data_IF_977864565730
#
_entry.id   IF_977864565730
#
_cell.length_a   1.000
_cell.length_b   1.000
_cell.length_c   1.000
_cell.angle_alpha   90.00
_cell.angle_beta   90.00
_cell.angle_gamma   90.00
#
_symmetry.space_group_name_H-M   'P 1'
#
loop_
_entity.id
_entity.type
_entity.pdbx_description
1 polymer ?
#
# COMPACT_ATOMS: atom_id res chain seq x y z
N UNK A 1 21.56 -5.40 18.11
CA UNK A 1 20.55 -5.93 17.39
C UNK A 1 19.34 -5.49 17.74
N UNK A 2 18.27 -5.33 17.30
CA UNK A 2 17.14 -4.28 17.67
C UNK A 2 16.42 -4.89 18.58
N UNK A 3 15.75 -4.11 19.30
CA UNK A 3 15.26 -4.80 20.31
C UNK A 3 13.89 -6.07 19.86
N UNK A 4 12.93 -5.12 18.87
CA UNK A 4 12.18 -6.08 18.20
C UNK A 4 12.81 -7.88 17.90
N UNK A 5 14.07 -8.23 17.70
CA UNK A 5 14.79 -9.30 17.39
C UNK A 5 14.74 -9.85 18.35
N UNK A 6 14.40 -10.00 19.70
CA UNK A 6 14.49 -10.43 21.16
C UNK A 6 13.21 -10.94 21.49
N UNK A 7 12.40 -10.74 20.42
CA UNK A 7 11.08 -11.73 20.70
C UNK A 7 10.68 -12.71 20.75
N UNK A 8 10.62 -13.71 21.49
CA UNK A 8 10.14 -15.08 21.13
C UNK A 8 9.54 -15.54 20.18
N UNK A 9 10.35 -16.10 18.74
CA UNK A 9 9.91 -16.23 17.98
C UNK A 9 9.04 -17.80 17.44
N UNK A 10 8.93 -18.62 18.67
CA UNK A 10 8.61 -20.27 18.74
C UNK A 10 7.37 -19.66 18.81
N UNK A 11 6.77 -19.31 19.71
CA UNK A 11 5.67 -19.29 20.61
C UNK A 11 4.34 -18.37 19.43
N UNK A 12 3.82 -19.06 19.01
CA UNK A 12 1.83 -18.66 18.24
C UNK A 12 1.45 -17.33 19.15
N UNK A 13 0.77 -16.78 18.28
CA UNK A 13 0.07 -15.84 18.76
C UNK A 13 -1.59 -16.26 18.56
N UNK A 14 -2.49 -16.65 19.85
CA UNK A 14 -3.98 -16.66 19.78
C UNK A 14 -4.70 -15.97 19.93
N UNK A 15 -4.57 -14.37 19.20
CA UNK A 15 -4.91 -13.79 18.07
C UNK A 15 -4.87 -14.08 16.76
N UNK A 16 -4.00 -14.81 16.27
CA UNK A 16 -3.53 -14.86 14.67
C UNK A 16 -3.74 -16.39 14.85
N UNK A 17 -4.25 -16.96 14.77
CA UNK A 17 -4.46 -18.65 14.95
C UNK A 17 -3.73 -19.53 13.99
N UNK A 18 -3.94 -18.73 12.58
CA UNK A 18 -3.33 -19.77 11.69
C UNK A 18 -1.68 -19.14 10.85
N UNK A 19 -1.27 -17.68 11.82
CA UNK A 19 -0.08 -17.42 11.20
C UNK A 19 1.05 -17.74 12.24
N UNK A 20 1.94 -18.48 11.19
CA UNK A 20 2.80 -19.22 12.18
C UNK A 20 3.89 -18.07 12.60
N UNK A 21 4.29 -18.30 14.13
CA UNK A 21 5.05 -17.47 14.63
C UNK A 21 6.63 -16.76 13.64
N UNK A 22 7.02 -18.19 13.07
CA UNK A 22 8.55 -18.04 12.89
C UNK A 22 8.46 -17.31 11.68
N UNK A 23 7.55 -17.78 10.86
CA UNK A 23 7.03 -17.24 9.75
C UNK A 23 6.85 -15.71 9.43
N UNK A 24 6.39 -14.93 10.31
CA UNK A 24 5.75 -13.86 10.73
C UNK A 24 6.69 -12.90 11.43
N UNK A 25 7.76 -13.51 12.14
CA UNK A 25 9.01 -12.75 12.44
C UNK A 25 10.05 -12.60 11.44
N UNK A 26 10.06 -13.38 10.54
CA UNK A 26 11.00 -13.29 9.37
C UNK A 26 10.67 -12.69 8.33
N UNK A 27 9.26 -12.19 8.22
CA UNK A 27 8.47 -11.15 7.27
C UNK A 27 8.47 -10.11 7.97
N UNK A 28 8.76 -9.73 9.00
CA UNK A 28 8.45 -8.73 9.47
C UNK A 28 10.43 -7.97 9.53
N UNK A 29 11.12 -8.86 9.59
CA UNK A 29 12.62 -8.84 9.25
C UNK A 29 12.99 -8.22 8.05
N UNK A 30 12.09 -9.04 6.96
CA UNK A 30 12.19 -8.85 5.83
C UNK A 30 11.76 -7.65 5.26
N UNK A 31 10.86 -6.87 5.65
CA UNK A 31 10.36 -5.90 5.27
C UNK A 31 11.00 -4.62 5.91
N UNK A 32 11.35 -4.74 7.22
CA UNK A 32 11.94 -3.70 7.80
C UNK A 32 13.75 -3.19 6.95
N UNK A 33 14.20 -4.49 6.48
CA UNK A 33 15.26 -4.84 5.43
C UNK A 33 15.13 -4.06 4.38
N UNK A 34 14.24 -4.53 3.33
CA UNK A 34 13.84 -4.72 2.11
C UNK A 34 12.06 -3.93 1.94
N UNK A 35 11.88 -3.08 2.44
CA UNK A 35 10.55 -2.38 2.54
C UNK A 35 9.86 -3.00 0.87
N UNK A 36 10.51 -2.56 -0.30
CA UNK A 36 9.93 -2.62 -1.65
C UNK A 36 10.01 -4.16 -1.81
N UNK A 37 9.99 -4.99 -0.78
CA UNK A 37 9.59 -6.28 -0.90
C UNK A 37 8.89 -7.00 -0.57
N UNK A 38 7.68 -5.91 0.44
CA UNK A 38 6.48 -5.97 0.35
C UNK A 38 5.46 -6.35 -0.46
N UNK A 39 4.58 -7.61 -0.18
CA UNK A 39 3.85 -8.18 -1.63
C UNK A 39 2.38 -8.20 -1.18
N UNK A 40 1.97 -7.57 -1.76
CA UNK A 40 0.20 -7.01 -1.96
C UNK A 40 -0.75 -8.42 -1.88
N UNK A 41 -0.30 -9.33 -3.42
CA UNK A 41 -0.81 -10.64 -3.59
C UNK A 41 -1.69 -10.45 -4.58
N UNK A 42 -1.82 -11.66 -5.17
CA UNK A 42 -2.30 -11.61 -7.05
C UNK A 42 -3.69 -11.49 -6.49
N UNK A 43 -4.53 -10.30 -7.22
CA UNK A 43 -5.99 -10.44 -7.44
C UNK A 43 -6.25 -9.70 -6.66
N UNK A 44 -5.74 -9.07 -5.44
CA UNK A 44 -6.20 -8.56 -4.35
C UNK A 44 -6.35 -6.60 -4.78
N UNK A 45 -6.94 -5.66 -3.88
CA UNK A 45 -7.43 -4.69 -4.05
C UNK A 45 -6.04 -3.74 -3.05
N UNK A 46 -5.26 -4.38 -2.55
CA UNK A 46 -4.50 -4.03 -1.28
C UNK A 46 -3.25 -2.58 -1.76
N UNK A 47 -3.28 -2.82 -3.48
CA UNK A 47 -2.56 -1.42 -3.73
C UNK A 47 -1.97 -0.44 -2.80
N UNK A 48 -3.04 0.53 -2.79
CA UNK A 48 -3.08 1.51 -1.69
C UNK A 48 -2.38 1.16 -0.57
N UNK A 49 -2.95 0.52 0.21
CA UNK A 49 -2.15 0.27 1.54
C UNK A 49 -0.64 -0.48 1.42
N UNK A 50 -0.41 -1.27 0.34
CA UNK A 50 0.86 -1.36 0.02
C UNK A 50 2.18 -0.60 -0.40
N UNK A 51 1.80 0.47 -1.45
CA UNK A 51 2.13 1.58 -1.58
C UNK A 51 2.56 2.41 -0.69
N UNK A 52 2.03 2.84 0.04
CA UNK A 52 1.95 3.52 1.31
C UNK A 52 3.02 2.70 2.21
N UNK A 53 2.72 1.82 2.59
CA UNK A 53 3.41 1.06 3.27
C UNK A 53 5.16 0.61 3.22
N UNK A 54 5.13 0.92 1.96
CA UNK A 54 6.59 0.85 0.95
C UNK A 54 6.98 1.48 1.74
N UNK A 55 6.41 3.40 1.93
CA UNK A 55 7.52 4.63 1.93
C UNK A 55 7.35 4.61 3.42
N UNK A 56 6.11 4.12 4.64
CA UNK A 56 5.87 3.91 5.84
C UNK A 56 7.15 3.00 6.59
N UNK A 57 7.43 1.82 6.09
CA UNK A 57 8.47 1.46 6.63
C UNK A 57 10.08 1.80 6.31
N UNK A 58 10.36 2.65 5.01
CA UNK A 58 11.45 3.16 4.75
C UNK A 58 12.06 4.17 5.77
N UNK A 59 10.65 4.80 6.04
CA UNK A 59 10.93 6.75 6.62
C UNK A 59 10.80 6.29 8.30
N UNK A 60 9.64 5.50 8.59
CA UNK A 60 9.71 5.12 9.89
C UNK A 60 9.49 3.92 10.33
N UNK A 61 11.16 2.67 10.04
CA UNK A 61 11.07 1.34 10.56
C UNK A 61 10.58 0.56 11.72
N UNK A 62 10.58 1.64 12.67
CA UNK A 62 10.83 1.46 14.12
C UNK A 62 9.14 1.72 14.51
N UNK A 63 8.66 2.06 13.71
CA UNK A 63 7.34 2.31 14.02
C UNK A 63 6.55 1.64 13.67
N UNK A 64 6.85 0.75 12.44
CA UNK A 64 6.58 -0.11 11.86
C UNK A 64 6.03 -1.04 13.01
N UNK A 65 7.65 -1.48 13.08
CA UNK A 65 7.90 -2.80 13.85
C UNK A 65 6.89 -2.74 15.42
N UNK A 66 7.01 -1.24 16.33
CA UNK A 66 5.90 -0.74 17.23
C UNK A 66 4.79 -1.88 16.85
N UNK A 67 4.47 -0.77 15.82
CA UNK A 67 2.65 -1.68 15.50
C UNK A 67 2.74 -2.83 14.84
N UNK A 68 3.37 -3.43 14.20
CA UNK A 68 3.55 -4.73 13.82
C UNK A 68 3.28 -6.01 15.19
N UNK A 69 3.84 -5.48 15.85
CA UNK A 69 4.25 -6.39 16.60
C UNK A 69 3.00 -6.12 17.91
N UNK A 70 2.94 -5.62 18.21
CA UNK A 70 1.49 -4.97 18.83
C UNK A 70 0.02 -5.36 18.28
N UNK A 71 0.15 -5.35 17.19
CA UNK A 71 -1.02 -5.98 16.60
C UNK A 71 -1.02 -7.78 16.16
N UNK A 72 0.42 -8.13 15.91
CA UNK A 72 0.21 -9.52 16.28
C UNK A 72 0.00 -9.99 17.56
N UNK A 73 0.97 -9.50 18.71
CA UNK A 73 0.40 -9.69 20.13
C UNK A 73 -1.07 -9.83 21.16
N UNK A 74 -1.40 -8.43 20.60
CA UNK A 74 -3.04 -7.75 21.04
C UNK A 74 -4.21 -8.01 20.18
N UNK A 75 -3.63 -7.81 19.30
CA UNK A 75 -4.86 -7.54 17.97
C UNK A 75 -4.82 -6.10 18.22
N UNK A 76 -4.35 -5.34 18.76
CA UNK A 76 -4.50 -3.49 18.71
C UNK A 76 -2.92 -3.26 18.54
N UNK A 77 -3.33 -1.54 18.37
CA UNK A 77 -2.17 -0.91 18.67
C UNK A 77 -2.94 0.49 18.68
N UNK A 78 -2.37 1.26 20.04
CA UNK A 78 -2.91 2.53 19.88
C UNK A 78 -1.69 3.71 20.29
N UNK A 79 -1.66 4.87 19.50
CA UNK A 79 -0.68 5.88 20.37
C UNK A 79 -1.64 7.15 19.98
N UNK A 80 -0.84 8.29 20.54
CA UNK A 80 -1.91 10.17 20.21
C UNK A 80 -2.47 9.80 18.61
N UNK A 81 -2.10 9.41 17.72
CA UNK A 81 -2.46 9.74 15.80
C UNK A 81 -3.59 8.67 15.39
N UNK A 82 -3.34 7.35 16.43
CA UNK A 82 -4.29 6.57 15.80
C UNK A 82 -4.41 5.51 17.11
N UNK A 83 -5.56 4.87 16.76
CA UNK A 83 -6.27 3.33 17.29
C UNK A 83 -6.74 2.39 16.21
N UNK A 84 -6.01 1.36 16.26
CA UNK A 84 -5.78 0.32 15.32
C UNK A 84 -6.45 -0.83 16.60
N UNK A 85 -7.76 -1.47 15.49
CA UNK A 85 -8.19 -2.82 16.39
C UNK A 85 -8.72 -3.89 15.43
N UNK A 86 -7.91 -4.94 15.17
CA UNK A 86 -8.31 -5.94 14.32
C UNK A 86 -9.59 -6.82 14.96
N UNK A 87 -10.65 -6.61 13.70
CA UNK A 87 -11.97 -7.61 13.99
C UNK A 87 -11.34 -8.78 14.15
N UNK A 88 -12.22 -9.50 14.63
CA UNK A 88 -12.68 -11.05 14.57
C UNK A 88 -12.12 -11.78 13.59
N UNK A 89 -12.94 -11.19 12.71
CA UNK A 89 -13.36 -11.70 10.88
C UNK A 89 -11.59 -11.62 10.33
N UNK A 90 -11.06 -10.51 10.29
CA UNK A 90 -9.71 -10.76 9.74
C UNK A 90 -8.83 -11.51 10.40
N UNK A 91 -8.42 -11.45 11.86
CA UNK A 91 -7.93 -12.42 13.11
C UNK A 91 -7.90 -14.10 11.83
N UNK A 92 -9.41 -14.52 11.83
CA UNK A 92 -9.43 -15.80 11.57
C UNK A 92 -9.37 -15.53 10.19
N UNK A 93 -9.06 -14.93 9.10
CA UNK A 93 -8.53 -15.07 7.92
C UNK A 93 -7.44 -15.38 7.61
N UNK A 94 -6.43 -14.05 8.13
CA UNK A 94 -4.83 -13.90 7.96
C UNK A 94 -4.42 -15.13 8.22
N UNK A 95 -3.71 -15.99 7.30
CA UNK A 95 -2.75 -17.48 7.24
C UNK A 95 -3.31 -18.33 6.21
N UNK A 96 -4.73 -18.25 6.28
CA UNK A 96 -5.29 -18.91 5.74
C UNK A 96 -5.57 -18.94 3.96
N UNK A 97 -4.78 -18.19 3.58
CA UNK A 97 -5.67 -17.70 1.68
C UNK A 97 -4.44 -18.42 1.15
N UNK A 98 -4.88 -18.67 0.37
CA UNK A 98 -4.06 -20.11 -0.80
C UNK A 98 -4.04 -19.03 -2.27
N UNK A 99 -3.22 -19.36 -3.31
CA UNK A 99 -3.05 -18.75 -4.65
C UNK A 99 -2.86 -16.89 -4.97
N UNK A 100 -1.90 -16.83 -3.41
CA UNK A 100 -1.93 -15.01 -3.68
C UNK A 100 -0.62 -14.86 -4.01
N UNK A 101 0.16 -15.78 -3.97
CA UNK A 101 1.58 -15.55 -4.45
C UNK A 101 2.22 -15.55 -3.05
N UNK A 102 3.29 -14.71 -3.18
CA UNK A 102 4.31 -14.77 -2.15
C UNK A 102 3.42 -14.27 -0.83
N UNK A 103 2.50 -12.85 -0.50
CA UNK A 103 1.63 -13.01 0.23
C UNK A 103 0.93 -14.13 0.84
N UNK A 104 0.37 -15.52 0.34
CA UNK A 104 -0.01 -16.33 0.89
C UNK A 104 1.40 -16.69 2.30
N UNK A 105 2.47 -16.81 1.81
CA UNK A 105 2.92 -17.02 3.18
C UNK A 105 4.12 -16.42 4.27
N UNK A 106 3.46 -14.56 3.97
CA UNK A 106 3.94 -13.29 4.35
C UNK A 106 3.11 -13.37 5.76
N UNK A 107 2.78 -13.55 6.36
CA UNK A 107 1.75 -13.40 7.56
C UNK A 107 1.88 -11.79 7.83
N UNK A 108 3.53 -11.41 8.02
CA UNK A 108 3.11 -9.63 8.60
C UNK A 108 2.55 -8.99 7.94
N UNK A 109 2.71 -9.48 6.07
CA UNK A 109 1.92 -8.46 5.54
C UNK A 109 0.66 -8.51 5.33
N UNK A 110 -0.36 -10.19 5.49
CA UNK A 110 -1.54 -10.27 5.67
C UNK A 110 -1.89 -9.31 6.95
N UNK A 111 -1.61 -9.59 8.09
CA UNK A 111 -1.75 -8.83 9.51
C UNK A 111 -1.78 -7.52 9.15
N UNK A 112 -0.79 -6.71 8.46
CA UNK A 112 -0.44 -5.22 8.42
C UNK A 112 -1.74 -4.83 7.47
N UNK A 113 -2.04 -5.59 5.71
CA UNK A 113 -2.53 -4.97 4.96
C UNK A 113 -4.36 -5.34 5.55
N UNK A 114 -4.47 -6.37 6.04
CA UNK A 114 -5.87 -6.51 6.55
C UNK A 114 -6.25 -5.48 7.70
N UNK A 115 -5.35 -4.89 8.56
CA UNK A 115 -5.87 -3.76 9.77
C UNK A 115 -6.16 -2.83 9.23
N UNK A 116 -4.61 -2.22 8.05
CA UNK A 116 -5.25 -1.37 7.76
C UNK A 116 -6.58 -1.25 6.57
N UNK A 117 -6.96 -2.31 6.16
CA UNK A 117 -8.08 -2.27 5.40
C UNK A 117 -9.13 -2.32 6.17
N UNK A 118 -9.25 -2.86 7.55
CA UNK A 118 -10.33 -2.89 8.47
C UNK A 118 -10.71 -1.72 8.96
N UNK A 119 -9.40 -1.06 9.34
CA UNK A 119 -9.19 0.67 10.42
C UNK A 119 -10.02 1.91 9.08
N UNK A 120 -9.44 1.64 7.72
CA UNK A 120 -9.69 2.80 7.08
C UNK A 120 -10.68 2.81 6.25
N UNK A 121 -11.71 2.91 6.27
CA UNK A 121 -13.27 3.35 5.78
C UNK A 121 -13.30 4.58 4.72
N UNK A 122 -13.84 4.57 3.33
CA UNK A 122 -14.00 5.46 2.55
C UNK A 122 -15.31 5.38 1.94
N UNK A 123 -15.62 6.33 0.67
CA UNK A 123 -16.95 6.29 0.39
C UNK A 123 -17.58 4.52 -0.62
N UNK A 124 -16.34 4.26 -0.73
CA UNK A 124 -16.01 2.77 -1.83
C UNK A 124 -16.08 1.54 -1.13
N UNK A 125 -16.52 1.56 0.54
CA UNK A 125 -16.41 0.69 1.41
C UNK A 125 -17.79 0.95 2.15
N UNK A 126 -18.83 1.59 1.08
CA UNK A 126 -19.94 1.63 2.16
C UNK A 126 -20.79 0.70 2.55
N UNK A 127 -21.02 -0.29 1.02
CA UNK A 127 -22.22 -1.33 1.02
C UNK A 127 -21.23 -2.58 1.89
N UNK A 128 -19.87 -2.47 2.27
CA UNK A 128 -19.54 -3.81 2.73
C UNK A 128 -18.58 -3.35 3.84
N UNK A 129 -19.12 -3.16 5.11
CA UNK A 129 -18.32 -2.65 5.81
C UNK A 129 -17.38 -3.70 7.05
N UNK A 130 -17.98 -4.72 6.74
CA UNK A 130 -17.45 -6.06 7.54
C UNK A 130 -16.34 -7.14 6.81
N UNK A 131 -15.70 -7.56 7.20
CA UNK A 131 -14.96 -8.80 6.10
C UNK A 131 -15.17 -9.96 6.17
N UNK A 132 -15.46 -10.48 5.21
CA UNK A 132 -15.76 -11.50 4.62
C UNK A 132 -14.77 -12.51 3.90
N UNK A 133 -14.77 -13.18 4.17
CA UNK A 133 -13.79 -14.62 2.88
C UNK A 133 -13.90 -14.43 1.44
N UNK A 134 -12.97 -13.85 0.83
CA UNK A 134 -12.96 -13.54 -0.08
C UNK A 134 -12.60 -11.82 -0.44
N UNK A 135 -12.58 -11.53 0.10
CA UNK A 135 -13.48 -9.44 0.54
C UNK A 135 -11.89 -8.52 -0.23
N UNK A 136 -10.63 -9.39 -0.19
CA UNK A 136 -9.43 -8.90 -0.32
C UNK A 136 -9.11 -8.98 -1.86
N UNK A 137 -10.51 -9.14 -2.69
CA UNK A 137 -10.93 -8.72 -3.94
C UNK A 137 -11.52 -7.80 -4.16
N UNK A 138 -12.46 -7.53 -3.16
CA UNK A 138 -13.73 -6.55 -3.24
C UNK A 138 -13.11 -4.85 -3.13
N UNK A 139 -14.31 -4.12 -2.97
CA UNK A 139 -14.29 -2.90 -2.48
C UNK A 139 -14.33 -2.96 -1.36
N UNK A 140 -14.15 -3.84 -0.64
CA UNK A 140 -13.99 -3.96 1.16
C UNK A 140 -12.48 -3.18 1.22
N UNK A 141 -11.37 -3.93 0.36
CA UNK A 141 -10.18 -3.42 0.65
C UNK A 141 -10.06 -2.29 -0.52
N UNK A 142 -10.55 -1.65 -1.40
CA UNK A 142 -10.39 -0.59 -2.08
C UNK A 142 -9.72 0.36 -1.48
N UNK A 143 -8.71 0.87 -2.07
CA UNK A 143 -8.56 2.20 -1.79
C UNK A 143 -9.73 3.42 -2.64
N UNK A 144 -9.44 4.24 -2.56
CA UNK A 144 -9.66 5.90 -3.23
C UNK A 144 -8.51 6.67 -2.45
N UNK A 145 -8.44 7.94 -3.52
CA UNK A 145 -6.87 8.96 -2.77
C UNK A 145 -7.43 9.66 -2.10
N UNK A 146 -8.69 10.23 -1.33
CA UNK A 146 -8.87 10.47 -0.57
C UNK A 146 -8.73 9.17 1.04
N UNK A 147 -8.79 8.40 1.00
CA UNK A 147 -8.31 7.12 1.92
C UNK A 147 -7.23 7.17 2.34
N UNK A 148 -6.55 7.26 0.87
CA UNK A 148 -5.23 7.40 0.61
C UNK A 148 -4.39 8.05 1.37
N UNK A 149 -4.63 9.57 1.33
CA UNK A 149 -4.05 10.61 2.17
C UNK A 149 -4.53 10.66 3.47
N UNK A 150 -5.66 9.92 3.78
CA UNK A 150 -6.00 10.02 5.18
C UNK A 150 -5.05 8.98 5.95
N UNK A 151 -5.20 8.02 5.29
CA UNK A 151 -3.72 6.76 5.97
C UNK A 151 -2.53 7.86 6.06
N UNK A 152 -1.93 8.50 4.95
CA UNK A 152 -0.56 8.72 5.00
C UNK A 152 -1.00 9.70 6.41
N UNK A 153 -1.66 10.56 6.47
CA UNK A 153 -1.62 11.39 7.28
C UNK A 153 -1.82 11.46 8.88
N UNK A 154 -2.37 10.07 8.99
CA UNK A 154 -2.78 9.90 10.38
C UNK A 154 -2.00 8.42 11.18
N UNK A 155 -1.32 8.06 9.69
CA UNK A 155 -0.30 6.58 10.18
C UNK A 155 1.06 7.20 10.19
N UNK A 156 1.06 7.75 8.68
CA UNK A 156 2.45 8.25 8.89
C UNK A 156 3.16 9.88 9.30
N UNK A 157 1.93 10.40 9.14
CA UNK A 157 2.39 11.72 10.27
C UNK A 157 2.59 12.82 9.07
N UNK A 158 2.40 12.30 7.45
CA UNK A 158 3.04 13.01 6.44
C UNK A 158 1.73 14.42 5.93
N UNK A 159 2.63 15.32 5.98
CA UNK A 159 1.82 17.07 5.26
C UNK A 159 1.71 16.22 3.68
N UNK A 160 1.28 15.59 3.20
CA UNK A 160 0.60 15.01 1.87
C UNK A 160 0.20 16.30 0.96
N UNK A 161 0.58 16.74 -0.51
CA UNK A 161 0.14 17.29 -1.21
C UNK A 161 -0.31 16.63 -1.91
N UNK A 162 -1.54 16.59 -2.70
CA UNK A 162 -1.80 15.62 -3.85
C UNK A 162 -3.04 16.79 -4.82
N UNK A 163 -3.28 16.09 -6.22
CA UNK A 163 -3.67 16.95 -7.04
C UNK A 163 -4.51 15.71 -7.86
N UNK A 164 -5.58 15.91 -8.08
CA UNK A 164 -6.54 15.05 -8.90
C UNK A 164 -7.40 14.40 -8.38
N UNK A 165 -8.36 13.45 -8.69
CA UNK A 165 -9.76 12.95 -7.96
C UNK A 165 -9.80 11.55 -8.34
N UNK A 166 -10.72 10.48 -7.86
CA UNK A 166 -11.59 9.55 -8.67
C UNK A 166 -11.97 9.48 -9.44
N UNK A 167 -12.66 10.87 -9.93
CA UNK A 167 -13.58 10.98 -10.66
C UNK A 167 -12.92 11.78 -12.00
N UNK A 168 -11.82 12.83 -11.40
CA UNK A 168 -11.33 14.12 -12.30
C UNK A 168 -9.64 13.68 -12.50
N UNK A 169 -9.17 13.60 -13.43
CA UNK A 169 -7.76 13.53 -14.23
C UNK A 169 -7.42 15.02 -13.89
N UNK A 170 -6.22 14.96 -12.96
CA UNK A 170 -5.10 16.26 -13.36
C UNK A 170 -4.40 16.41 -14.55
N UNK A 171 -4.42 17.52 -14.88
CA UNK A 171 -3.27 17.96 -16.26
C UNK A 171 -1.83 17.63 -15.68
N UNK A 172 -1.30 16.61 -15.94
CA UNK A 172 0.59 16.59 -15.27
C UNK A 172 0.99 16.12 -16.57
N UNK A 173 2.13 16.69 -16.73
CA UNK A 173 3.43 16.28 -17.48
C UNK A 173 4.72 15.67 -17.07
N UNK A 174 5.31 14.90 -17.74
CA UNK A 174 6.93 14.69 -17.24
C UNK A 174 7.30 15.69 -16.26
N UNK A 175 7.46 16.72 -16.41
CA UNK A 175 8.29 17.80 -16.18
C UNK A 175 7.78 17.98 -14.62
N UNK A 176 6.32 18.00 -14.54
CA UNK A 176 5.43 17.97 -13.63
C UNK A 176 5.78 17.29 -12.40
N UNK A 177 5.81 15.83 -12.65
CA UNK A 177 6.26 14.44 -11.82
C UNK A 177 7.53 14.69 -11.53
N UNK A 178 8.74 14.96 -12.45
CA UNK A 178 10.41 15.33 -11.84
C UNK A 178 10.73 16.04 -11.12
N UNK A 179 9.67 17.41 -11.05
CA UNK A 179 9.59 18.18 -10.05
C UNK A 179 8.95 18.18 -8.90
N UNK A 180 8.01 17.11 -9.02
CA UNK A 180 7.37 16.23 -7.65
C UNK A 180 8.17 15.26 -7.14
N UNK A 181 8.96 14.56 -7.82
CA UNK A 181 9.96 13.67 -7.22
C UNK A 181 10.98 14.53 -6.51
N UNK A 182 11.67 15.52 -7.34
CA UNK A 182 12.98 16.53 -6.92
C UNK A 182 12.49 16.95 -5.06
N UNK A 183 11.15 16.91 -4.97
CA UNK A 183 11.00 17.24 -3.61
C UNK A 183 10.69 16.42 -2.67
N UNK A 184 10.51 14.55 -3.14
CA UNK A 184 10.68 13.64 -1.98
C UNK A 184 9.34 12.55 -2.94
N UNK A 185 9.06 11.45 -2.21
CA UNK A 185 8.60 10.34 -2.69
C UNK A 185 6.87 10.90 -3.61
N UNK A 186 6.81 10.07 -4.96
CA UNK A 186 5.46 10.55 -5.17
C UNK A 186 5.27 8.99 -5.37
N UNK A 187 3.39 9.37 -5.19
CA UNK A 187 2.68 8.06 -5.43
C UNK A 187 1.22 8.21 -6.31
N UNK A 188 1.66 7.73 -7.56
CA UNK A 188 0.05 7.85 -8.17
C UNK A 188 -0.63 6.76 -8.02
N UNK A 189 -1.39 7.80 -8.00
CA UNK A 189 -3.15 7.52 -8.59
C UNK A 189 -3.60 6.78 -10.06
N UNK A 190 -4.23 6.00 -10.45
CA UNK A 190 -3.84 5.22 -11.93
C UNK A 190 -4.55 4.55 -12.29
N UNK A 191 -5.54 4.21 -13.61
CA UNK A 191 -6.33 3.44 -13.70
C UNK A 191 -5.17 2.24 -14.37
N UNK A 192 -5.51 1.38 -13.77
CA UNK A 192 -4.82 0.04 -14.28
C UNK A 192 -4.71 -0.67 -15.64
N UNK A 193 -5.98 -0.16 -16.07
CA UNK A 193 -6.56 -0.67 -17.88
C UNK A 193 -5.22 0.15 -18.54
N UNK A 194 -4.75 1.08 -18.27
CA UNK A 194 -3.82 2.00 -18.91
C UNK A 194 -2.23 1.33 -18.30
N UNK A 195 -2.14 0.60 -17.11
CA UNK A 195 -1.12 0.33 -16.32
C UNK A 195 -0.65 -0.93 -17.39
N UNK A 196 -2.02 -1.95 -16.95
CA UNK A 196 -1.51 -3.32 -17.43
C UNK A 196 -2.63 -3.31 -18.85
N UNK A 197 -2.89 -3.13 -20.08
CA UNK A 197 -3.52 -3.29 -21.08
C UNK A 197 -4.26 -5.21 -21.41
N UNK A 198 -2.88 -5.84 -21.48
CA UNK A 198 -2.94 -6.71 -21.72
C UNK A 198 -3.71 -7.84 -20.70
N UNK A 199 -4.15 -7.21 -19.31
CA UNK A 199 -4.54 -8.13 -18.50
C UNK A 199 -6.44 -7.99 -18.99
N UNK A 200 -6.73 -9.41 -18.76
CA UNK A 200 -8.16 -9.80 -19.32
C UNK A 200 -9.10 -8.78 -18.28
N UNK A 201 -10.29 -8.20 -18.86
CA UNK A 201 -10.99 -7.96 -17.74
C UNK A 201 -12.70 -7.62 -17.88
N UNK A 202 -13.04 -8.19 -16.99
CA UNK A 202 -14.72 -8.54 -17.79
C UNK A 202 -14.96 -7.26 -17.68
N UNK A 203 -15.16 -6.18 -16.56
CA UNK A 203 -15.49 -5.01 -16.44
C UNK A 203 -15.01 -3.72 -16.61
N UNK A 204 -15.34 -2.83 -18.08
CA UNK A 204 -14.42 -1.60 -18.36
C UNK A 204 -15.02 0.10 -18.01
N UNK A 205 -14.49 -0.51 -16.64
CA UNK A 205 -14.38 1.17 -15.53
C UNK A 205 -13.33 2.07 -16.15
N UNK A 206 -13.40 3.15 -16.62
CA UNK A 206 -12.53 4.36 -16.91
C UNK A 206 -12.46 4.51 -15.51
N UNK A 207 -12.52 4.24 -14.33
CA UNK A 207 -11.96 4.96 -12.93
C UNK A 207 -10.57 4.25 -12.75
N UNK A 208 -9.70 5.09 -12.05
CA UNK A 208 -8.62 5.06 -11.15
C UNK A 208 -9.25 3.41 -10.08
N UNK A 209 -8.23 2.34 -10.23
CA UNK A 209 -8.34 1.29 -9.38
C UNK A 209 -6.45 1.05 -8.31
N UNK A 210 -5.77 1.59 -8.99
CA UNK A 210 -4.33 1.31 -8.96
C UNK A 210 -3.79 2.35 -8.40
N UNK A 211 -2.37 2.03 -7.03
CA UNK A 211 -1.58 3.10 -6.65
C UNK A 211 0.01 2.39 -7.03
N UNK A 212 1.16 3.17 -7.62
CA UNK A 212 2.17 3.16 -7.43
C UNK A 212 3.02 3.86 -7.02
N UNK A 213 4.39 3.45 -6.68
CA UNK A 213 5.36 4.45 -6.10
C UNK A 213 6.26 4.67 -7.14
N UNK A 214 6.34 6.10 -7.52
CA UNK A 214 7.37 6.35 -8.40
C UNK A 214 8.71 6.77 -8.60
N UNK A 215 9.14 6.12 -9.08
CA UNK A 215 10.94 6.38 -8.48
C UNK A 215 11.19 7.45 -10.22
N UNK A 216 11.05 7.06 -11.22
CA UNK A 216 11.69 8.18 -11.99
C UNK A 216 10.85 8.11 -13.54
N UNK A 217 11.01 9.46 -14.33
CA UNK A 217 10.13 9.69 -15.07
C UNK A 217 10.89 10.87 -16.20
N UNK A 218 11.19 10.27 -17.24
CA UNK A 218 11.48 10.91 -18.46
C UNK A 218 10.97 11.03 -19.86
N UNK A 219 11.03 11.96 -20.57
CA UNK A 219 10.66 11.78 -22.14
C UNK A 219 12.14 11.25 -22.81
N UNK A 220 11.36 10.49 -23.55
CA UNK A 220 12.83 9.45 -24.30
C UNK A 220 11.86 9.52 -25.93
N UNK A 221 12.49 10.00 -26.48
CA UNK A 221 12.15 9.42 -28.09
C UNK A 221 9.73 9.73 -28.14
N UNK A 222 9.52 10.61 -27.87
CA UNK A 222 8.41 11.15 -27.79
C UNK A 222 7.71 10.48 -26.45
N UNK A 223 8.19 9.51 -25.60
CA UNK A 223 7.23 8.26 -24.76
C UNK A 223 7.83 9.00 -23.36
N UNK A 224 7.16 8.43 -22.35
CA UNK A 224 7.31 8.72 -21.14
C UNK A 224 7.92 7.38 -20.85
N UNK A 225 8.63 7.19 -20.38
CA UNK A 225 9.67 6.10 -20.25
C UNK A 225 9.80 6.75 -18.68
N UNK A 226 8.48 5.89 -17.18
CA UNK A 226 8.62 5.55 -16.50
C UNK A 226 9.25 4.32 -15.42
N UNK A 227 9.62 4.57 -14.49
CA UNK A 227 10.56 3.68 -13.31
C UNK A 227 9.35 3.87 -12.35
N UNK A 228 8.82 2.34 -11.46
CA UNK A 228 7.74 2.46 -10.29
C UNK A 228 7.80 1.22 -9.64
N UNK A 229 7.63 1.29 -8.46
CA UNK A 229 7.30 0.16 -7.59
C UNK A 229 6.05 -0.40 -8.03
N UNK A 230 5.50 -1.41 -7.89
CA UNK A 230 4.37 -1.91 -7.81
C UNK A 230 4.24 -3.82 -7.89
N UNK A 231 3.46 -4.29 -6.87
CA UNK A 231 3.58 -5.82 -6.72
C UNK A 231 4.71 -5.94 -5.47
N UNK A 232 5.84 -5.54 -4.96
CA UNK A 232 6.88 -5.74 -4.61
C UNK A 232 8.30 -5.81 -5.48
N UNK A 233 7.95 -5.42 -6.72
CA UNK A 233 9.02 -4.91 -7.80
C UNK A 233 9.15 -3.49 -8.28
N UNK A 234 10.03 -3.40 -8.79
CA UNK A 234 10.91 -2.09 -9.76
C UNK A 234 10.23 -2.69 -11.18
N UNK A 235 9.84 -1.62 -11.25
CA UNK A 235 8.83 -2.28 -13.01
C UNK A 235 9.11 -0.66 -13.76
N UNK A 236 9.98 -0.79 -15.24
CA UNK A 236 9.99 -0.07 -16.19
C UNK A 236 9.21 -0.44 -17.40
N UNK A 237 8.13 1.03 -17.50
CA UNK A 237 7.25 1.34 -18.67
C UNK A 237 7.33 2.53 -19.59
N UNK A 238 7.05 2.33 -21.23
CA UNK A 238 6.84 3.33 -21.69
C UNK A 238 5.69 3.55 -22.24
N UNK A 239 5.11 4.96 -22.20
CA UNK A 239 3.99 4.80 -22.14
C UNK A 239 3.85 6.51 -23.66
N UNK A 240 2.77 6.47 -24.92
CA UNK A 240 2.57 7.32 -25.47
C UNK A 240 2.20 8.80 -24.75
N UNK A 241 2.30 10.11 -24.62
CA UNK A 241 1.32 11.30 -24.22
C UNK A 241 0.42 10.43 -23.38
N UNK A 242 -0.74 10.40 -24.80
CA UNK A 242 -2.44 10.05 -24.92
C UNK A 242 -2.79 9.14 -24.12
N UNK A 243 -1.74 8.11 -23.49
CA UNK A 243 -1.52 7.10 -22.57
C UNK A 243 -1.54 7.30 -21.32
N UNK A 244 -0.30 8.20 -20.84
CA UNK A 244 0.01 9.05 -19.99
C UNK A 244 -1.10 9.68 -19.17
N UNK A 245 -2.02 10.29 -20.16
CA UNK A 245 -2.71 11.25 -19.69
C UNK A 245 -4.39 10.77 -19.08
N UNK A 246 -4.08 9.27 -19.90
CA UNK A 246 -5.16 8.44 -19.23
C UNK A 246 -4.96 7.83 -18.26
N UNK A 247 -3.59 7.40 -17.88
CA UNK A 247 -3.45 6.25 -16.85
C UNK A 247 -3.67 7.36 -15.54
N UNK A 248 -3.14 8.56 -15.28
CA UNK A 248 -2.85 9.33 -13.74
C UNK A 248 -4.07 9.95 -13.36
N UNK A 249 -4.83 9.66 -12.66
CA UNK A 249 -5.90 10.10 -12.29
C UNK A 249 -5.90 11.15 -10.91
N UNK A 250 -4.28 10.59 -9.92
CA UNK A 250 -3.84 11.38 -8.78
C UNK A 250 -2.71 11.29 -8.58
N UNK A 251 -1.75 12.24 -7.95
CA UNK A 251 -0.71 12.35 -8.04
C UNK A 251 -0.55 13.16 -6.59
N UNK A 252 -0.04 12.31 -5.30
CA UNK A 252 0.32 12.45 -4.19
C UNK A 252 1.64 12.75 -3.97
N UNK A 253 2.34 13.96 -3.73
CA UNK A 253 3.32 14.13 -3.26
C UNK A 253 3.85 14.47 -1.47
N UNK A 254 4.81 13.41 -1.21
CA UNK A 254 5.45 13.82 0.26
C UNK A 254 6.41 13.75 0.37
N UNK A 255 6.46 15.55 0.65
CA UNK A 255 7.63 16.49 0.35
C UNK A 255 8.53 15.86 2.08
N UNK A 256 9.85 16.10 1.54
CA UNK A 256 10.25 16.12 2.42
C UNK A 256 10.08 16.99 3.71
N UNK A 257 10.40 16.73 4.82
CA UNK A 257 9.89 18.05 6.03
C UNK A 257 11.17 18.45 5.72
N UNK A 258 11.09 19.82 5.68
CA UNK A 258 12.52 20.85 5.89
C UNK A 258 12.66 20.25 7.13
N UNK A 259 14.02 20.46 7.41
CA UNK A 259 14.68 20.18 8.65
C UNK A 259 14.33 21.59 9.19
N UNK A 260 14.00 21.63 10.40
CA UNK A 260 13.59 23.37 10.99
C UNK A 260 15.22 23.40 11.21
N UNK A 261 15.55 24.65 10.61
CA UNK A 261 16.81 25.28 10.85
C UNK A 261 16.66 25.39 12.54
#
# INVERSE_FOLDING_TARGET
>A
MAWWQQQDSTKGSSIWPHVPASLFYQNVAKNIRYAESLYQGHSTNFCGYAAFSVLFIKDQPERYARMILSLYQTGQYTDSSINITSSPEIRLAAGTWKGKGELQLNGADQIWLLSLADHFKGYINTLNHKYNNGDENTDWCGTNLSKFRKMARQLGGYKTKAIGSDFYRPWVNEYDLYLALAKGPVVLFVNSKYLYPNKFRIYNLRLPTHFILLYDIKLIDGYYAVTYWDYGLKTFQMFTENRMRKLVYGVVEFPIKAENP
#
